data_IF_622645058260
#
_entry.id   IF_622645058260
#
_cell.length_a   1.000
_cell.length_b   1.000
_cell.length_c   1.000
_cell.angle_alpha   90.00
_cell.angle_beta   90.00
_cell.angle_gamma   90.00
#
_symmetry.space_group_name_H-M   'P 1'
#
loop_
_entity.id
_entity.type
_entity.pdbx_description
1 polymer ?
#
# COMPACT_ATOMS: atom_id res chain seq x y z
N UNK A 1 1.07 14.57 22.69
CA UNK A 1 1.51 13.47 21.69
C UNK A 1 2.43 14.70 20.55
N UNK A 2 3.06 14.11 20.33
CA UNK A 2 4.00 14.96 19.22
C UNK A 2 4.99 14.01 18.11
N UNK A 3 4.51 14.35 17.00
CA UNK A 3 5.40 14.04 15.83
C UNK A 3 6.20 14.41 15.50
N UNK A 4 7.55 14.13 15.22
CA UNK A 4 9.50 14.55 14.72
C UNK A 4 9.79 13.69 14.02
N UNK A 5 10.02 13.21 12.92
CA UNK A 5 8.97 14.74 11.95
C UNK A 5 7.48 14.17 11.55
N UNK A 6 7.23 15.90 11.70
CA UNK A 6 5.47 15.80 12.00
C UNK A 6 5.05 15.58 10.50
N UNK A 7 3.89 15.11 10.56
CA UNK A 7 3.01 14.15 9.79
C UNK A 7 1.37 15.41 9.62
N UNK A 8 0.99 16.33 9.11
CA UNK A 8 1.25 15.78 7.49
C UNK A 8 2.74 16.55 6.96
N UNK A 9 3.22 17.39 7.62
CA UNK A 9 4.15 18.64 7.37
C UNK A 9 5.45 18.06 6.88
N UNK A 10 5.81 17.07 7.39
CA UNK A 10 7.40 16.83 7.18
C UNK A 10 8.57 17.76 8.23
N UNK A 11 7.82 18.28 8.68
CA UNK A 11 8.83 19.71 9.20
C UNK A 11 9.31 18.73 10.88
N UNK A 12 11.16 19.09 11.08
CA UNK A 12 11.81 18.58 11.92
C UNK A 12 11.73 19.48 13.31
N UNK A 13 11.63 19.31 14.19
CA UNK A 13 12.02 20.16 15.70
C UNK A 13 13.17 19.86 15.85
N UNK A 14 14.08 20.95 16.20
CA UNK A 14 15.21 20.45 16.66
C UNK A 14 15.31 19.91 18.26
N UNK A 15 16.32 18.43 18.39
CA UNK A 15 16.05 17.62 19.58
C UNK A 15 16.61 18.36 20.74
N UNK A 16 17.60 19.61 21.02
CA UNK A 16 17.89 19.80 22.33
C UNK A 16 16.87 21.00 22.74
N UNK A 17 16.24 21.69 21.61
CA UNK A 17 14.87 22.17 22.23
C UNK A 17 13.79 21.88 22.75
N UNK A 18 13.44 20.43 21.89
CA UNK A 18 12.43 19.66 22.55
C UNK A 18 12.77 18.81 23.84
N UNK A 19 14.10 18.43 23.64
CA UNK A 19 14.86 17.79 25.40
C UNK A 19 14.53 19.25 26.40
N UNK A 20 14.68 20.29 26.00
CA UNK A 20 14.64 21.21 27.28
C UNK A 20 13.45 21.47 27.65
N UNK A 21 12.36 21.75 26.66
CA UNK A 21 10.97 21.54 27.24
C UNK A 21 10.50 20.44 27.65
N UNK A 22 10.52 19.00 27.66
CA UNK A 22 10.59 17.80 28.10
C UNK A 22 10.92 18.18 29.43
N UNK A 23 12.12 18.25 30.04
CA UNK A 23 12.20 18.44 31.51
C UNK A 23 11.83 19.77 32.14
N UNK A 24 11.49 20.81 31.50
CA UNK A 24 10.89 21.92 31.92
C UNK A 24 9.76 21.66 32.13
N UNK A 25 8.75 20.48 31.66
CA UNK A 25 7.46 20.30 32.34
C UNK A 25 7.31 18.82 32.41
N UNK A 26 7.90 18.75 33.98
CA UNK A 26 8.45 16.70 34.49
C UNK A 26 6.75 16.71 34.98
N UNK A 27 5.79 17.35 35.01
CA UNK A 27 4.35 16.63 35.27
C UNK A 27 3.55 16.30 33.87
N UNK A 28 3.88 15.96 32.86
CA UNK A 28 3.27 16.01 31.62
C UNK A 28 4.25 14.92 31.16
N UNK A 29 3.46 14.25 30.62
CA UNK A 29 3.66 12.91 29.69
C UNK A 29 3.78 13.32 28.59
N UNK A 30 5.36 13.05 27.87
CA UNK A 30 5.50 13.46 26.46
C UNK A 30 5.78 12.23 25.63
N UNK A 31 4.95 11.85 24.58
CA UNK A 31 5.21 10.77 23.81
C UNK A 31 5.39 11.65 22.17
N UNK A 32 6.60 11.39 21.68
CA UNK A 32 7.23 11.90 20.65
C UNK A 32 7.09 10.45 19.57
N UNK A 33 6.84 10.94 18.54
CA UNK A 33 6.47 9.90 17.46
C UNK A 33 7.61 10.44 16.71
N UNK A 34 8.79 9.24 16.56
CA UNK A 34 10.09 9.59 15.46
C UNK A 34 9.60 8.25 14.63
N UNK A 35 8.09 7.76 13.92
CA UNK A 35 8.25 7.09 12.64
C UNK A 35 8.91 7.47 11.73
N UNK A 36 8.87 8.61 11.42
CA UNK A 36 9.73 9.25 10.29
C UNK A 36 11.27 9.83 10.41
N UNK A 37 11.87 9.44 11.63
CA UNK A 37 13.12 10.13 11.94
C UNK A 37 14.00 9.63 11.18
N UNK A 38 14.19 8.14 10.44
CA UNK A 38 14.97 7.68 9.65
C UNK A 38 15.02 7.76 8.94
N UNK A 39 14.41 9.10 8.21
CA UNK A 39 14.64 9.32 6.68
C UNK A 39 15.62 10.75 6.71
N UNK A 40 15.42 11.44 8.20
CA UNK A 40 15.86 12.29 8.38
C UNK A 40 17.92 12.73 8.11
N UNK A 41 18.28 13.06 7.92
CA UNK A 41 20.20 12.61 7.50
C UNK A 41 20.51 13.63 8.61
N UNK A 42 21.59 13.31 9.91
CA UNK A 42 21.89 14.24 10.34
C UNK A 42 21.20 14.49 11.67
N UNK A 43 20.15 14.53 11.72
CA UNK A 43 18.83 14.56 12.95
C UNK A 43 19.53 13.88 14.08
N UNK A 44 18.81 14.49 15.39
CA UNK A 44 19.48 13.55 16.57
C UNK A 44 17.86 13.14 16.99
N UNK A 45 17.62 12.56 17.74
CA UNK A 45 16.82 11.85 18.35
C UNK A 45 16.90 11.73 19.76
N UNK A 46 15.63 11.72 20.43
CA UNK A 46 15.05 11.63 21.95
C UNK A 46 15.25 9.87 22.76
N UNK A 47 15.75 8.98 21.37
CA UNK A 47 16.36 7.89 22.14
C UNK A 47 16.81 7.57 23.27
N UNK A 48 17.85 8.10 23.69
CA UNK A 48 18.59 8.39 24.51
C UNK A 48 18.21 8.92 25.94
N UNK A 49 17.74 9.79 25.62
CA UNK A 49 17.12 11.12 26.07
C UNK A 49 15.57 10.21 27.58
N UNK A 50 14.69 9.51 26.29
CA UNK A 50 13.47 9.09 26.64
C UNK A 50 13.99 7.30 27.47
N UNK A 51 15.81 6.89 27.65
CA UNK A 51 15.56 6.05 28.33
C UNK A 51 16.19 6.47 30.20
N UNK A 52 16.29 8.07 29.69
CA UNK A 52 16.53 8.26 31.47
C UNK A 52 15.53 9.07 32.29
N UNK A 53 14.63 10.29 31.36
CA UNK A 53 13.43 10.79 31.52
C UNK A 53 12.33 9.98 31.88
N UNK A 54 11.87 10.33 33.38
CA UNK A 54 10.72 9.61 33.76
C UNK A 54 9.30 9.81 32.85
N UNK A 55 8.88 11.05 32.16
CA UNK A 55 8.31 11.50 31.51
C UNK A 55 8.75 11.56 29.80
N UNK A 56 9.03 10.68 29.81
CA UNK A 56 9.24 10.90 28.32
C UNK A 56 9.38 9.24 27.19
N UNK A 57 9.03 9.16 26.68
CA UNK A 57 8.03 8.01 25.57
C UNK A 57 8.65 8.31 24.34
N UNK A 58 9.58 7.69 23.28
CA UNK A 58 9.53 8.08 21.83
C UNK A 58 9.45 6.36 21.59
N UNK A 59 8.49 6.82 20.36
CA UNK A 59 7.91 5.72 19.66
C UNK A 59 8.82 5.61 17.94
N UNK A 60 9.26 4.50 17.14
CA UNK A 60 9.70 4.08 16.63
C UNK A 60 9.34 3.30 15.49
N UNK A 61 9.03 3.53 14.21
CA UNK A 61 8.18 2.51 13.05
C UNK A 61 9.48 1.83 12.20
N UNK A 62 9.64 0.82 11.99
CA UNK A 62 10.17 0.08 10.92
C UNK A 62 9.52 -0.48 9.88
N UNK A 63 7.75 0.43 9.66
CA UNK A 63 6.97 0.03 8.33
C UNK A 63 6.91 0.83 7.59
N UNK A 64 8.02 2.54 7.89
CA UNK A 64 8.00 3.36 6.98
C UNK A 64 9.08 2.65 5.91
N UNK A 65 10.36 3.76 6.84
CA UNK A 65 12.27 3.70 5.82
C UNK A 65 12.25 1.75 5.82
N UNK A 66 11.85 1.04 6.82
CA UNK A 66 12.05 -0.04 5.60
C UNK A 66 11.18 -1.38 5.13
N UNK A 67 10.46 -0.34 4.55
CA UNK A 67 9.55 -0.80 3.46
C UNK A 67 8.39 -2.10 4.07
N UNK A 68 8.19 -2.17 5.28
CA UNK A 68 7.35 -3.59 6.45
C UNK A 68 6.10 -2.85 6.31
N UNK A 69 5.86 -2.00 5.89
CA UNK A 69 4.52 -1.71 6.18
C UNK A 69 2.93 -2.66 6.50
N UNK A 70 3.54 -3.59 5.88
CA UNK A 70 2.45 -4.94 6.24
C UNK A 70 2.68 -6.02 7.32
N UNK A 71 3.80 -5.66 8.02
CA UNK A 71 4.70 -6.38 8.83
C UNK A 71 4.00 -6.16 10.26
N UNK A 72 3.55 -4.82 10.66
CA UNK A 72 3.12 -4.34 11.35
C UNK A 72 3.80 -4.26 12.81
N UNK A 73 5.60 -3.85 12.81
CA UNK A 73 6.48 -3.35 13.64
C UNK A 73 6.74 -2.17 13.84
N UNK A 74 7.28 -1.97 15.21
CA UNK A 74 7.57 -0.70 15.58
C UNK A 74 8.22 -1.10 17.48
N UNK A 75 8.54 0.06 17.82
CA UNK A 75 9.46 0.20 18.99
C UNK A 75 8.62 1.24 20.13
N UNK A 76 8.70 1.42 21.72
CA UNK A 76 9.26 2.19 21.96
C UNK A 76 10.21 2.35 22.98
N UNK A 77 10.83 3.59 23.37
CA UNK A 77 12.07 3.76 24.76
C UNK A 77 11.19 4.94 25.21
N UNK A 78 11.50 4.20 26.63
CA UNK A 78 11.31 4.92 27.74
C UNK A 78 11.90 4.38 29.04
N UNK A 79 11.72 5.11 30.27
CA UNK A 79 12.58 5.03 30.90
C UNK A 79 11.81 3.83 31.81
N UNK A 80 12.90 2.98 32.78
CA UNK A 80 12.52 1.09 33.29
C UNK A 80 10.87 0.99 33.79
N UNK A 81 10.50 2.38 34.76
CA UNK A 81 9.38 1.95 35.31
C UNK A 81 8.09 2.22 34.50
N UNK A 82 8.32 3.25 33.32
CA UNK A 82 7.02 3.08 32.71
C UNK A 82 7.00 2.18 31.72
N UNK A 83 7.71 1.27 31.00
CA UNK A 83 8.50 0.74 30.37
C UNK A 83 7.73 -0.63 30.95
N UNK A 84 7.85 -1.08 32.30
CA UNK A 84 7.12 -2.66 32.48
C UNK A 84 5.80 -1.94 32.73
N UNK A 85 5.23 -0.73 33.47
CA UNK A 85 4.20 -0.41 33.08
C UNK A 85 3.19 -0.53 31.59
N UNK A 86 3.73 -0.34 30.89
CA UNK A 86 3.70 -0.42 29.41
C UNK A 86 3.90 -2.03 29.00
N UNK A 87 4.69 -2.60 29.14
CA UNK A 87 4.54 -4.44 28.92
C UNK A 87 3.43 -4.83 29.63
N UNK A 88 2.66 -4.60 30.73
CA UNK A 88 1.96 -5.00 31.67
C UNK A 88 0.85 -5.15 30.95
N UNK A 89 0.32 -3.79 30.11
CA UNK A 89 -0.60 -3.23 29.46
C UNK A 89 -1.06 -3.72 28.10
N UNK A 90 0.37 -4.82 27.18
CA UNK A 90 0.54 -5.03 26.26
C UNK A 90 -0.04 -6.27 26.00
N UNK A 91 -0.84 -7.11 25.06
CA UNK A 91 -1.77 -8.51 24.93
C UNK A 91 -0.30 -8.89 24.85
N UNK A 92 -0.37 -10.59 25.51
CA UNK A 92 0.19 -11.64 24.69
C UNK A 92 0.41 -11.77 23.18
N UNK A 93 1.62 -12.13 23.28
CA UNK A 93 2.00 -12.77 21.57
C UNK A 93 1.89 -11.32 20.46
N UNK A 94 1.88 -9.99 21.18
CA UNK A 94 2.12 -7.96 20.47
C UNK A 94 2.97 -8.55 19.33
N UNK A 95 3.81 -9.41 19.04
CA UNK A 95 4.49 -9.27 17.93
C UNK A 95 4.64 -10.82 17.31
N UNK A 96 4.23 -10.63 15.68
CA UNK A 96 4.06 -11.79 14.97
C UNK A 96 5.44 -12.50 14.92
N UNK A 97 5.12 -13.85 14.63
CA UNK A 97 7.08 -14.26 14.20
C UNK A 97 7.48 -13.50 12.88
N UNK A 98 6.98 -13.46 11.96
CA UNK A 98 7.28 -12.95 10.50
C UNK A 98 7.59 -11.24 11.11
N UNK A 99 6.86 -10.41 12.02
CA UNK A 99 7.96 -9.32 12.49
C UNK A 99 9.67 -9.45 12.94
N UNK A 100 9.25 -10.49 13.98
CA UNK A 100 10.65 -10.58 14.85
C UNK A 100 11.65 -11.13 13.82
N UNK A 101 11.26 -11.76 12.25
CA UNK A 101 11.95 -12.12 11.60
C UNK A 101 12.69 -10.93 10.99
N UNK A 102 12.15 -10.38 10.60
CA UNK A 102 11.95 -9.39 9.49
C UNK A 102 12.63 -8.40 10.35
N UNK A 103 12.61 -8.11 11.70
CA UNK A 103 13.25 -7.45 12.91
C UNK A 103 14.64 -7.52 12.33
N UNK A 104 15.55 -8.71 12.87
CA UNK A 104 16.49 -9.57 12.94
C UNK A 104 17.00 -9.16 11.37
N UNK A 105 16.43 -9.30 10.13
CA UNK A 105 17.17 -9.44 8.98
C UNK A 105 17.48 -7.68 8.94
N UNK A 106 16.40 -6.75 9.19
CA UNK A 106 16.15 -4.80 9.39
C UNK A 106 17.74 -5.16 9.71
N UNK A 107 18.32 -5.33 11.38
CA UNK A 107 18.91 -5.28 12.33
C UNK A 107 20.45 -5.39 11.97
N UNK A 108 20.17 -6.62 10.84
CA UNK A 108 21.34 -7.35 10.77
C UNK A 108 22.58 -6.48 8.95
N UNK A 109 21.38 -5.01 8.60
CA UNK A 109 21.92 -4.89 7.48
C UNK A 109 23.47 -3.83 8.07
N UNK A 110 23.93 -3.37 7.16
CA UNK A 110 25.20 -2.75 7.53
C UNK A 110 24.49 -1.16 7.37
N UNK A 111 25.21 -0.47 8.27
CA UNK A 111 24.60 0.77 8.05
C UNK A 111 24.87 1.75 7.32
N UNK A 112 25.48 1.29 5.99
CA UNK A 112 26.17 2.11 4.95
C UNK A 112 24.31 1.86 4.15
N UNK A 113 23.93 0.59 4.22
CA UNK A 113 22.47 0.67 3.58
C UNK A 113 21.67 1.53 3.99
N UNK A 114 21.13 2.17 5.43
CA UNK A 114 20.82 3.06 5.76
C UNK A 114 21.05 4.44 5.53
N UNK A 115 22.19 4.43 5.12
CA UNK A 115 22.83 5.83 4.54
C UNK A 115 22.25 6.36 3.02
N UNK A 116 22.58 5.06 2.34
CA UNK A 116 22.34 5.19 0.82
C UNK A 116 20.89 5.25 0.75
N UNK A 117 19.77 4.78 1.76
CA UNK A 117 18.30 5.17 1.53
C UNK A 117 18.35 6.77 1.66
N UNK A 118 18.67 7.46 3.22
CA UNK A 118 18.57 8.53 3.42
C UNK A 118 19.14 9.32 1.99
N UNK A 119 20.21 8.99 1.42
CA UNK A 119 20.33 9.81 0.56
C UNK A 119 19.71 10.15 -1.00
N UNK A 120 19.38 8.62 -0.99
CA UNK A 120 18.02 8.36 -2.35
C UNK A 120 16.49 9.36 -1.70
N UNK A 121 16.52 9.08 -0.62
CA UNK A 121 14.86 9.90 -0.31
C UNK A 121 15.28 10.95 -0.84
N UNK A 122 16.48 11.51 0.04
CA UNK A 122 16.50 13.11 -0.45
C UNK A 122 16.68 13.65 -1.47
N UNK A 123 17.56 13.10 -2.26
CA UNK A 123 17.57 13.43 -3.93
C UNK A 123 16.14 13.45 -4.36
N UNK A 124 15.24 12.62 -4.55
CA UNK A 124 13.61 12.16 -4.98
C UNK A 124 12.82 13.05 -4.37
N UNK A 125 12.93 13.55 -2.90
CA UNK A 125 12.90 14.63 -2.12
C UNK A 125 12.72 15.58 -2.53
N UNK A 126 13.93 15.95 -3.18
CA UNK A 126 14.57 17.60 -3.90
C UNK A 126 14.09 17.73 -5.01
N UNK A 127 13.80 16.96 -6.08
CA UNK A 127 13.66 16.14 -7.38
C UNK A 127 11.84 16.72 -7.15
N UNK A 128 11.03 16.16 -6.46
CA UNK A 128 9.26 16.36 -5.89
C UNK A 128 9.07 18.26 -5.86
N UNK A 129 10.24 18.38 -4.99
CA UNK A 129 9.69 19.76 -4.31
C UNK A 129 10.36 20.55 -5.36
N UNK A 130 11.30 20.54 -6.12
CA UNK A 130 11.21 21.40 -7.37
C UNK A 130 10.52 21.32 -8.29
N UNK A 131 9.34 20.49 -8.56
CA UNK A 131 8.65 20.26 -9.52
C UNK A 131 7.55 20.67 -9.09
N UNK A 132 6.65 20.57 -7.90
CA UNK A 132 5.78 21.29 -7.44
C UNK A 132 6.22 22.46 -7.13
N UNK A 133 7.18 22.79 -6.97
CA UNK A 133 7.29 24.25 -6.44
C UNK A 133 7.04 25.23 -8.16
N UNK A 134 7.53 24.61 -8.96
CA UNK A 134 7.66 24.90 -10.20
C UNK A 134 5.68 25.26 -10.65
N UNK A 135 4.85 25.10 -10.21
CA UNK A 135 3.39 24.92 -10.19
C UNK A 135 2.92 26.13 -10.11
N UNK A 136 2.26 26.92 -11.38
CA UNK A 136 1.34 28.08 -10.80
C UNK A 136 0.45 28.18 -9.22
N UNK A 137 0.62 28.81 -8.67
CA UNK A 137 0.26 29.07 -7.07
C UNK A 137 0.85 28.09 -6.44
N UNK A 138 1.44 27.14 -6.66
CA UNK A 138 2.50 26.23 -5.33
C UNK A 138 2.91 27.23 -4.39
N UNK A 139 2.45 26.34 -2.80
CA UNK A 139 3.76 26.67 -2.15
C UNK A 139 3.41 25.49 -1.26
N UNK A 140 4.84 25.09 -1.52
CA UNK A 140 5.62 23.50 -0.72
C UNK A 140 6.35 23.79 0.59
N UNK A 141 5.74 22.96 1.64
CA UNK A 141 6.37 23.10 2.57
C UNK A 141 8.10 21.81 2.41
N UNK A 142 9.12 22.21 3.45
CA UNK A 142 10.14 21.56 3.60
C UNK A 142 9.89 20.67 4.63
N UNK A 143 10.37 19.13 3.93
CA UNK A 143 10.20 17.88 4.81
C UNK A 143 11.30 16.58 4.81
N UNK A 144 11.77 16.90 6.20
CA UNK A 144 12.84 15.52 6.28
C UNK A 144 12.13 14.20 6.38
N UNK A 145 11.02 14.43 5.87
CA UNK A 145 10.13 12.60 5.79
C UNK A 145 10.45 12.31 4.64
N UNK A 146 9.49 11.01 3.95
CA UNK A 146 9.43 10.83 2.71
C UNK A 146 8.06 10.97 1.66
N UNK A 147 7.71 12.28 2.14
CA UNK A 147 6.53 13.02 1.82
C UNK A 147 6.50 14.61 1.84
N UNK A 148 5.92 15.44 0.71
CA UNK A 148 6.17 16.55 0.54
C UNK A 148 4.12 16.52 0.89
N UNK A 149 4.37 18.12 2.07
CA UNK A 149 3.08 18.80 2.26
C UNK A 149 2.97 20.16 0.81
N UNK A 150 2.10 20.10 0.33
CA UNK A 150 1.63 21.21 -0.43
C UNK A 150 0.57 21.76 -0.81
N UNK A 151 0.21 23.25 -1.00
CA UNK A 151 -0.90 24.03 -1.07
C UNK A 151 -1.13 24.22 -2.36
N UNK A 152 -1.97 24.24 -3.02
CA UNK A 152 -2.34 24.82 -4.35
C UNK A 152 -3.80 25.84 -4.63
N UNK A 153 -2.95 27.34 -4.72
CA UNK A 153 -4.27 28.55 -4.93
C UNK A 153 -4.67 27.87 -6.56
N UNK A 154 -6.14 28.28 -6.51
CA UNK A 154 -6.82 28.14 -7.68
C UNK A 154 -7.10 26.71 -8.25
N UNK A 155 -6.85 25.81 -7.38
CA UNK A 155 -7.07 24.30 -7.72
C UNK A 155 -8.96 24.03 -7.61
N UNK A 156 -8.80 23.40 -8.69
CA UNK A 156 -10.69 22.86 -9.03
C UNK A 156 -10.76 22.18 -7.21
N UNK A 157 -12.12 22.35 -7.04
CA UNK A 157 -12.91 21.44 -6.12
C UNK A 157 -11.83 19.89 -6.14
N UNK A 158 -11.96 19.02 -5.22
CA UNK A 158 -12.21 17.74 -4.79
C UNK A 158 -10.88 17.20 -5.54
N UNK A 159 -9.62 17.99 -6.16
CA UNK A 159 -8.42 17.43 -6.79
C UNK A 159 -8.38 16.03 -6.44
N UNK A 160 -7.74 16.20 -5.13
CA UNK A 160 -7.41 14.73 -5.31
C UNK A 160 -8.27 13.17 -5.44
N UNK A 161 -9.63 13.34 -6.21
CA UNK A 161 -10.31 12.36 -6.57
C UNK A 161 -10.15 13.03 -7.92
N UNK A 162 -10.39 14.00 -8.22
CA UNK A 162 -10.05 14.52 -9.75
C UNK A 162 -8.44 13.47 -10.48
N UNK A 163 -7.74 13.44 -9.60
CA UNK A 163 -6.03 12.88 -10.27
C UNK A 163 -6.39 11.31 -9.82
N UNK A 164 -7.04 11.11 -9.01
CA UNK A 164 -7.27 9.78 -8.64
C UNK A 164 -8.09 8.80 -9.95
N UNK A 165 -9.39 9.67 -10.18
CA UNK A 165 -10.28 9.29 -11.21
C UNK A 165 -9.91 9.43 -12.38
N UNK A 166 -8.83 10.32 -12.88
CA UNK A 166 -8.47 10.47 -14.10
C UNK A 166 -6.99 9.80 -14.92
N UNK A 167 -6.06 10.10 -13.26
CA UNK A 167 -4.62 9.60 -13.89
C UNK A 167 -4.27 8.79 -12.74
N UNK A 168 -5.07 7.81 -12.01
CA UNK A 168 -4.76 7.06 -10.95
C UNK A 168 -3.53 7.55 -10.39
N UNK A 169 -3.75 8.51 -9.78
CA UNK A 169 -2.43 9.37 -8.90
C UNK A 169 -3.50 9.41 -7.41
N UNK A 170 -2.89 8.95 -6.69
CA UNK A 170 -3.12 8.48 -5.21
C UNK A 170 -2.62 9.86 -4.41
N UNK A 171 -3.41 10.73 -3.55
CA UNK A 171 -3.08 11.98 -2.81
C UNK A 171 -3.87 11.82 -1.86
N UNK A 172 -2.65 12.18 -1.21
CA UNK A 172 -3.95 12.66 0.30
C UNK A 172 -4.19 14.12 0.51
N UNK A 173 -5.45 14.34 0.18
CA UNK A 173 -5.80 15.54 0.71
C UNK A 173 -5.93 15.72 2.54
N UNK A 174 -5.50 16.92 2.27
CA UNK A 174 -4.93 16.72 4.27
C UNK A 174 -6.19 18.29 4.71
N UNK A 175 -7.43 18.80 4.25
CA UNK A 175 -8.56 19.64 4.43
C UNK A 175 -9.30 19.07 5.73
N UNK A 176 -8.83 18.09 6.13
CA UNK A 176 -9.29 17.08 7.49
C UNK A 176 -8.40 17.62 8.72
N UNK A 177 -6.92 18.21 8.61
CA UNK A 177 -6.38 18.68 9.20
C UNK A 177 -6.68 20.14 10.04
N UNK A 178 -6.35 20.28 11.33
CA UNK A 178 -7.01 21.40 11.87
C UNK A 178 -5.95 22.73 11.25
N UNK A 179 -5.86 23.48 10.85
CA UNK A 179 -5.16 24.82 10.17
C UNK A 179 -5.42 24.54 9.00
N UNK A 180 -5.45 23.51 8.10
CA UNK A 180 -5.86 22.86 6.79
C UNK A 180 -6.99 23.39 6.03
N UNK A 181 -8.14 23.90 6.39
CA UNK A 181 -9.28 23.12 6.24
C UNK A 181 -9.57 24.48 4.88
N UNK A 182 -8.64 25.29 4.77
CA UNK A 182 -8.54 26.27 3.71
C UNK A 182 -7.56 26.32 2.81
N UNK A 183 -7.93 26.35 1.26
CA UNK A 183 -7.04 26.11 0.12
C UNK A 183 -6.89 24.61 -0.17
N UNK A 184 -6.25 24.10 -1.44
CA UNK A 184 -5.92 23.03 -1.47
C UNK A 184 -4.62 22.42 -1.09
N UNK A 185 -4.76 21.64 0.24
CA UNK A 185 -3.44 21.17 0.76
C UNK A 185 -3.27 19.41 0.41
N UNK A 186 -2.57 19.17 -0.07
CA UNK A 186 -1.68 18.24 -0.62
C UNK A 186 -0.80 17.61 -0.07
N UNK A 187 -1.00 16.21 0.45
CA UNK A 187 0.47 15.18 0.99
C UNK A 187 1.12 14.63 -0.28
N UNK A 188 1.76 14.64 -0.87
CA UNK A 188 2.35 13.49 -1.89
C UNK A 188 3.86 12.64 -0.99
N UNK A 189 3.80 11.56 -1.48
CA UNK A 189 4.53 10.57 -1.27
C UNK A 189 5.79 10.92 -1.51
N UNK A 190 6.89 10.67 -1.31
CA UNK A 190 8.46 11.14 -2.17
C UNK A 190 8.13 9.51 -3.11
N UNK A 191 8.46 9.34 -4.29
CA UNK A 191 8.50 8.52 -5.42
C UNK A 191 9.83 8.35 -6.03
N UNK A 192 9.69 7.38 -7.32
CA UNK A 192 10.59 7.79 -8.32
C UNK A 192 10.66 9.03 -9.09
N UNK A 193 11.66 9.58 -9.80
CA UNK A 193 11.76 11.25 -10.68
C UNK A 193 10.37 10.73 -12.03
N UNK A 194 10.16 9.75 -12.55
CA UNK A 194 8.92 9.29 -13.62
C UNK A 194 7.65 9.58 -13.00
N UNK A 195 7.72 8.76 -11.89
CA UNK A 195 6.10 8.91 -11.56
C UNK A 195 5.71 10.88 -10.38
N UNK A 196 7.00 11.38 -10.21
CA UNK A 196 7.08 12.79 -9.85
C UNK A 196 7.12 13.68 -11.12
N UNK A 197 7.63 13.27 -12.39
CA UNK A 197 6.93 14.18 -13.72
C UNK A 197 5.44 13.66 -13.94
N UNK A 198 4.77 12.72 -13.81
CA UNK A 198 3.89 12.19 -13.90
C UNK A 198 2.81 13.20 -13.39
N UNK A 199 3.08 13.16 -11.94
CA UNK A 199 2.45 13.99 -11.02
C UNK A 199 1.95 15.61 -10.88
N UNK A 200 3.20 16.09 -11.69
CA UNK A 200 3.61 17.38 -11.91
C UNK A 200 2.97 18.09 -13.31
N UNK A 201 3.14 16.89 -14.11
CA UNK A 201 2.03 17.24 -15.85
C UNK A 201 0.39 17.15 -15.17
N UNK A 202 -0.03 16.13 -14.28
CA UNK A 202 -1.26 15.72 -14.05
C UNK A 202 -1.87 17.48 -13.73
N UNK A 203 -1.05 17.82 -12.28
CA UNK A 203 -1.56 18.91 -11.64
C UNK A 203 -1.41 20.44 -12.63
N UNK A 204 -0.53 20.20 -13.61
CA UNK A 204 -0.22 21.27 -14.35
C UNK A 204 -1.95 21.38 -15.36
N UNK A 205 -1.88 19.90 -15.52
CA UNK A 205 -3.16 19.87 -16.33
C UNK A 205 -4.78 20.26 -15.85
N UNK A 206 -4.66 19.65 -14.46
CA UNK A 206 -5.54 20.46 -14.17
C UNK A 206 -5.92 21.51 -13.63
N UNK A 207 -4.90 22.32 -13.20
CA UNK A 207 -5.00 23.79 -13.00
C UNK A 207 -5.11 25.04 -13.97
N UNK A 208 -4.66 24.08 -15.21
CA UNK A 208 -4.86 24.74 -16.49
C UNK A 208 -6.38 24.81 -17.09
N UNK A 209 -6.85 23.88 -16.68
CA UNK A 209 -8.74 23.91 -16.77
C UNK A 209 -8.57 22.76 -18.08
N UNK A 210 -7.13 22.62 -18.70
CA UNK A 210 -7.19 21.60 -20.02
C UNK A 210 -6.87 20.00 -19.03
N UNK A 211 -7.53 19.71 -18.92
CA UNK A 211 -7.60 17.97 -18.79
C UNK A 211 -6.75 17.48 -19.97
N UNK A 212 -5.36 17.27 -20.39
CA UNK A 212 -5.48 16.12 -21.82
C UNK A 212 -6.35 14.92 -21.64
N UNK A 213 -6.95 14.70 -22.62
CA UNK A 213 -7.30 13.47 -22.61
C UNK A 213 -6.78 12.36 -22.40
N UNK A 214 -5.47 12.00 -22.52
CA UNK A 214 -4.34 11.03 -22.10
C UNK A 214 -5.28 10.69 -20.49
N UNK A 215 -6.70 9.60 -21.24
CA UNK A 215 -6.79 8.59 -20.21
C UNK A 215 -5.83 7.69 -20.31
N UNK A 216 -4.65 7.11 -19.00
CA UNK A 216 -4.30 6.21 -18.79
C UNK A 216 -5.38 5.91 -18.28
N UNK A 217 -5.99 4.35 -18.46
CA UNK A 217 -7.19 3.94 -17.84
C UNK A 217 -6.87 3.68 -16.49
N UNK A 218 -7.06 4.23 -15.32
CA UNK A 218 -6.78 4.01 -13.78
C UNK A 218 -6.63 2.97 -14.02
N UNK A 219 -5.32 2.30 -13.06
CA UNK A 219 -5.44 0.73 -13.02
C UNK A 219 -6.78 0.47 -12.11
N UNK A 220 -7.39 -0.54 -12.21
CA UNK A 220 -8.89 -0.46 -12.00
C UNK A 220 -8.53 -1.72 -10.50
N UNK A 221 -9.35 -0.59 -9.49
CA UNK A 221 -8.78 -1.45 -8.29
C UNK A 221 -8.97 -2.92 -8.21
N UNK A 222 -8.16 -3.38 -7.47
CA UNK A 222 -7.84 -4.83 -7.28
C UNK A 222 -7.07 -5.01 -5.83
N UNK A 223 -8.02 -6.28 -5.06
CA UNK A 223 -7.32 -6.72 -3.89
C UNK A 223 -6.69 -8.46 -4.24
N UNK A 224 -5.50 -8.54 -3.58
CA UNK A 224 -5.38 -9.91 -3.92
C UNK A 224 -4.89 -10.21 -2.46
N UNK A 225 -5.46 -11.84 -2.18
CA UNK A 225 -5.79 -12.60 -1.50
C UNK A 225 -4.44 -13.76 -1.55
N UNK A 226 -3.48 -13.34 -0.80
CA UNK A 226 -2.49 -14.33 -0.53
C UNK A 226 -2.08 -14.88 0.97
N UNK A 227 -1.75 -16.55 0.71
CA UNK A 227 -1.25 -17.35 2.03
C UNK A 227 -0.26 -17.53 2.04
N UNK A 228 0.24 -18.45 3.04
CA UNK A 228 1.74 -18.54 2.98
C UNK A 228 1.62 -20.60 2.62
N UNK A 229 0.67 -21.15 2.79
CA UNK A 229 0.52 -22.56 2.27
C UNK A 229 -1.25 -22.67 1.36
N UNK A 230 -1.41 -23.94 0.68
CA UNK A 230 -2.51 -24.38 0.60
C UNK A 230 -3.36 -24.78 1.51
N UNK A 231 -4.62 -24.57 1.07
CA UNK A 231 -5.94 -24.57 2.76
C UNK A 231 -5.93 -23.54 3.63
N UNK A 232 -5.31 -22.47 3.59
CA UNK A 232 -4.79 -21.26 4.23
C UNK A 232 -6.51 -20.28 4.69
N UNK A 233 -7.19 -21.10 3.70
CA UNK A 233 -8.72 -20.81 3.80
C UNK A 233 -8.78 -19.29 2.65
N UNK A 234 -7.95 -18.81 1.98
CA UNK A 234 -8.14 -17.99 0.85
C UNK A 234 -9.08 -17.60 0.05
N UNK A 235 -9.49 -18.97 -0.65
CA UNK A 235 -11.10 -18.93 -1.15
C UNK A 235 -12.19 -18.37 -0.27
N UNK A 236 -12.39 -18.82 0.80
CA UNK A 236 -13.58 -18.34 1.54
C UNK A 236 -13.02 -17.10 1.70
N UNK A 237 -12.12 -16.22 2.24
CA UNK A 237 -11.73 -15.12 2.75
C UNK A 237 -12.57 -14.48 1.62
N UNK A 238 -11.71 -15.19 0.31
CA UNK A 238 -12.02 -13.79 -1.22
C UNK A 238 -13.77 -13.94 -1.51
N UNK A 239 -14.23 -15.16 -1.38
CA UNK A 239 -16.24 -15.29 -1.39
C UNK A 239 -16.52 -14.17 -0.19
N UNK A 240 -15.79 -14.10 1.13
CA UNK A 240 -16.89 -12.91 2.20
C UNK A 240 -16.24 -11.55 1.79
N UNK A 241 -15.04 -11.33 1.32
CA UNK A 241 -14.48 -9.90 0.72
C UNK A 241 -15.79 -9.35 -0.53
N UNK A 242 -15.59 -10.26 -0.94
CA UNK A 242 -16.60 -9.80 -2.27
C UNK A 242 -17.98 -9.89 -2.01
N UNK A 243 -18.91 -10.97 -1.24
CA UNK A 243 -19.87 -10.87 -0.62
C UNK A 243 -20.03 -9.11 0.36
N UNK A 244 -18.82 -8.90 1.47
CA UNK A 244 -19.01 -7.36 2.09
C UNK A 244 -18.92 -6.48 0.89
N UNK A 245 -18.18 -6.73 0.19
CA UNK A 245 -17.69 -5.20 -0.96
C UNK A 245 -19.11 -4.65 -2.00
N UNK A 246 -19.74 -6.22 -2.02
CA UNK A 246 -21.57 -5.94 -3.09
C UNK A 246 -22.12 -5.40 -1.75
N UNK A 247 -22.36 -5.47 -0.74
CA UNK A 247 -23.14 -4.99 0.30
C UNK A 247 -23.14 -3.05 0.01
N UNK A 248 -21.64 -3.30 -0.14
CA UNK A 248 -21.07 -1.86 0.48
C UNK A 248 -20.81 -1.04 -0.66
N UNK A 249 -22.07 -1.54 -1.75
CA UNK A 249 -22.51 -1.24 -3.07
C UNK A 249 -21.18 -1.23 -4.11
N UNK A 250 -20.46 -1.96 -4.03
CA UNK A 250 -19.50 -2.18 -5.35
C UNK A 250 -19.95 -3.32 -6.21
N UNK A 251 -19.68 -2.97 -7.58
CA UNK A 251 -19.80 -4.14 -8.73
C UNK A 251 -18.79 -4.84 -8.32
N UNK A 252 -18.35 -5.82 -7.87
CA UNK A 252 -17.36 -5.84 -7.49
C UNK A 252 -17.29 -8.04 -8.40
N UNK A 253 -15.94 -8.07 -8.78
CA UNK A 253 -16.01 -9.63 -9.32
C UNK A 253 -14.79 -10.06 -8.63
N UNK A 254 -14.52 -11.95 -8.78
CA UNK A 254 -13.93 -12.46 -8.61
C UNK A 254 -12.48 -12.82 -9.87
N UNK A 255 -11.87 -13.25 -9.48
CA UNK A 255 -10.49 -13.23 -10.10
C UNK A 255 -9.65 -14.68 -9.76
N UNK A 256 -9.05 -15.29 -10.26
CA UNK A 256 -8.29 -16.64 -10.13
C UNK A 256 -7.66 -16.82 -11.39
N UNK A 257 -5.84 -16.21 -12.00
CA UNK A 257 -5.52 -16.24 -13.17
C UNK A 257 -4.99 -17.93 -13.50
N UNK A 258 -4.90 -18.65 -12.38
CA UNK A 258 -4.83 -19.86 -12.44
C UNK A 258 -5.32 -20.80 -11.05
N UNK A 259 -6.13 -21.70 -11.46
CA UNK A 259 -6.80 -22.90 -10.37
C UNK A 259 -6.25 -24.27 -10.80
N UNK A 260 -5.73 -25.18 -9.59
CA UNK A 260 -5.74 -26.30 -9.87
C UNK A 260 -6.59 -26.99 -8.72
N UNK A 261 -7.54 -27.78 -9.42
CA UNK A 261 -8.84 -27.90 -8.71
C UNK A 261 -9.32 -29.22 -9.42
N UNK A 262 -10.23 -30.74 -8.82
CA UNK A 262 -10.31 -31.62 -9.17
C UNK A 262 -12.00 -31.53 -9.60
N UNK A 263 -12.27 -30.40 -8.33
CA UNK A 263 -13.49 -30.08 -8.38
C UNK A 263 -13.53 -29.02 -9.36
N UNK A 264 -14.54 -28.69 -10.31
CA UNK A 264 -15.24 -27.61 -11.52
C UNK A 264 -16.56 -27.54 -11.85
N UNK A 265 -17.31 -26.78 -12.20
CA UNK A 265 -18.25 -26.90 -12.43
C UNK A 265 -18.33 -26.22 -13.62
N UNK A 266 -19.24 -25.67 -14.17
CA UNK A 266 -19.91 -25.15 -15.63
C UNK A 266 -20.94 -24.27 -16.00
N UNK A 267 -20.27 -22.54 -16.47
CA UNK A 267 -20.85 -21.11 -17.08
C UNK A 267 -22.05 -21.64 -17.26
N UNK A 268 -22.82 -20.91 -17.64
CA UNK A 268 -24.43 -21.07 -18.47
C UNK A 268 -24.28 -20.99 -20.13
N UNK A 269 -22.68 -20.96 -20.43
CA UNK A 269 -22.25 -20.99 -21.66
C UNK A 269 -21.54 -22.32 -22.03
N UNK A 270 -21.72 -23.16 -21.06
CA UNK A 270 -20.64 -24.51 -21.13
C UNK A 270 -19.44 -24.51 -20.69
N UNK A 271 -18.90 -23.50 -20.41
CA UNK A 271 -17.28 -23.33 -20.53
C UNK A 271 -16.96 -23.87 -18.64
N UNK A 272 -16.03 -24.11 -18.72
CA UNK A 272 -15.37 -25.27 -17.70
C UNK A 272 -14.61 -23.77 -16.42
N UNK A 273 -14.60 -23.78 -15.36
CA UNK A 273 -13.87 -23.40 -14.64
C UNK A 273 -14.14 -24.27 -13.14
N UNK A 274 -13.09 -23.00 -11.87
CA UNK A 274 -12.90 -23.74 -10.80
C UNK A 274 -14.41 -23.81 -9.56
N UNK A 275 -14.40 -24.61 -9.02
CA UNK A 275 -15.90 -24.44 -7.83
C UNK A 275 -15.80 -23.32 -6.82
N UNK A 276 -14.57 -23.33 -6.75
CA UNK A 276 -14.22 -21.94 -5.52
C UNK A 276 -14.73 -21.00 -6.46
N UNK A 277 -14.21 -20.49 -7.78
CA UNK A 277 -14.50 -19.32 -8.43
C UNK A 277 -16.57 -18.91 -8.36
N UNK A 278 -16.90 -20.21 -8.50
CA UNK A 278 -18.38 -20.08 -9.09
C UNK A 278 -19.27 -19.80 -7.75
N UNK A 279 -18.38 -20.43 -6.76
CA UNK A 279 -18.95 -19.56 -4.93
C UNK A 279 -18.68 -18.03 -5.02
N UNK A 280 -17.85 -17.41 -5.48
CA UNK A 280 -17.02 -16.51 -5.41
C UNK A 280 -17.66 -15.57 -6.33
N UNK A 281 -18.42 -16.01 -7.77
CA UNK A 281 -18.99 -15.38 -8.51
C UNK A 281 -20.45 -15.27 -7.98
N UNK A 282 -20.93 -16.22 -7.26
CA UNK A 282 -22.26 -16.45 -6.37
C UNK A 282 -22.54 -15.29 -5.05
N UNK A 283 -21.31 -15.26 -4.72
CA UNK A 283 -21.04 -14.35 -3.41
C UNK A 283 -21.02 -12.86 -4.26
N UNK A 284 -20.51 -12.70 -4.83
CA UNK A 284 -21.06 -11.26 -5.88
C UNK A 284 -22.01 -11.02 -6.57
N UNK A 285 -23.12 -12.16 -6.24
CA UNK A 285 -24.25 -12.02 -7.39
C UNK A 285 -24.73 -11.74 -9.10
N UNK A 286 -23.22 -12.28 -9.34
CA UNK A 286 -23.11 -12.42 -10.73
C UNK A 286 -23.36 -13.59 -11.36
N UNK A 287 -23.48 -14.23 -12.86
CA UNK A 287 -23.33 -15.04 -13.64
C UNK A 287 -22.08 -15.50 -13.49
N UNK A 288 -21.60 -16.22 -13.46
CA UNK A 288 -20.05 -17.26 -13.89
C UNK A 288 -19.68 -17.25 -15.06
N UNK A 289 -18.50 -16.65 -15.25
CA UNK A 289 -17.64 -16.46 -16.45
C UNK A 289 -16.48 -17.05 -16.75
N UNK A 290 -16.08 -17.79 -17.61
CA UNK A 290 -14.55 -17.93 -17.63
C UNK A 290 -13.48 -17.47 -17.47
N UNK A 291 -13.83 -15.79 -17.65
CA UNK A 291 -13.05 -15.04 -17.42
C UNK A 291 -12.27 -14.55 -16.33
N UNK A 292 -13.21 -15.00 -15.14
CA UNK A 292 -12.83 -15.23 -13.65
C UNK A 292 -12.00 -16.62 -13.28
N UNK A 293 -11.68 -17.44 -13.98
CA UNK A 293 -10.58 -18.25 -13.51
C UNK A 293 -10.02 -18.88 -15.36
N UNK A 294 -9.67 -18.06 -15.95
CA UNK A 294 -9.08 -18.24 -17.56
C UNK A 294 -7.77 -19.40 -17.49
N UNK A 295 -7.23 -19.66 -16.70
CA UNK A 295 -6.45 -21.23 -16.51
C UNK A 295 -6.96 -22.20 -15.42
N UNK A 296 -7.38 -23.42 -15.86
CA UNK A 296 -7.96 -24.70 -14.92
C UNK A 296 -7.03 -25.72 -15.23
N UNK A 297 -6.38 -26.06 -14.17
CA UNK A 297 -5.59 -27.42 -14.63
C UNK A 297 -6.31 -28.45 -13.35
N UNK A 298 -6.78 -29.78 -14.43
CA UNK A 298 -7.28 -30.59 -13.95
C UNK A 298 -6.29 -31.61 -13.62
N UNK A 299 -5.90 -32.33 -12.15
CA UNK A 299 -4.69 -33.43 -11.84
C UNK A 299 -5.47 -34.70 -12.63
N UNK A 300 -4.69 -35.29 -13.17
CA UNK A 300 -5.10 -37.06 -13.69
C UNK A 300 -4.39 -38.35 -13.68
N UNK A 301 -3.15 -37.32 -12.80
CA UNK A 301 -1.79 -38.10 -12.43
C UNK A 301 -0.91 -37.71 -11.72
N UNK A 302 0.31 -38.37 -10.88
CA UNK A 302 1.24 -37.62 -10.43
C UNK A 302 1.78 -36.24 -10.57
N UNK A 303 2.35 -36.61 -12.05
CA UNK A 303 2.21 -35.31 -12.73
C UNK A 303 1.97 -34.79 -14.21
N UNK A 304 0.67 -35.06 -14.39
CA UNK A 304 -0.31 -34.58 -15.44
C UNK A 304 -1.24 -33.96 -14.84
N UNK A 305 -1.72 -32.91 -16.27
CA UNK A 305 -3.49 -32.34 -15.82
C UNK A 305 -3.54 -32.36 -16.87
N UNK A 306 -4.77 -32.16 -17.06
CA UNK A 306 -5.83 -31.51 -17.92
C UNK A 306 -5.99 -29.68 -18.18
N UNK A 307 -5.37 -29.44 -19.12
CA UNK A 307 -5.55 -28.21 -19.48
C UNK A 307 -6.51 -27.11 -20.26
N UNK A 308 -7.49 -26.73 -19.18
CA UNK A 308 -8.57 -25.81 -19.59
C UNK A 308 -8.08 -24.58 -19.74
N UNK A 309 -7.97 -23.73 -20.44
CA UNK A 309 -8.39 -22.35 -21.07
C UNK A 309 -9.44 -21.37 -21.10
N UNK A 310 -9.85 -20.28 -21.06
CA UNK A 310 -11.32 -19.83 -20.97
C UNK A 310 -12.10 -20.86 -20.92
N UNK A 311 -12.55 -22.29 -20.17
CA UNK A 311 -13.24 -22.63 -19.80
C UNK A 311 -13.27 -23.69 -21.15
N UNK A 312 -12.51 -24.11 -21.87
CA UNK A 312 -12.45 -24.73 -23.10
C UNK A 312 -11.17 -25.89 -22.91
N UNK A 313 -10.93 -26.86 -23.02
CA UNK A 313 -9.76 -27.93 -22.88
C UNK A 313 -8.75 -28.02 -24.17
N UNK A 314 -7.44 -27.35 -23.68
CA UNK A 314 -7.07 -27.27 -24.97
C UNK A 314 -6.02 -28.60 -25.38
N UNK A 315 -5.95 -29.50 -23.75
CA UNK A 315 -5.13 -30.75 -23.58
C UNK A 315 -4.81 -31.53 -22.72
N UNK A 316 -3.81 -32.36 -22.53
CA UNK A 316 -3.47 -32.97 -21.42
C UNK A 316 -1.83 -32.39 -21.63
N UNK A 317 -1.06 -31.73 -20.20
CA UNK A 317 0.16 -31.70 -20.40
C UNK A 317 0.61 -32.45 -19.08
N UNK A 318 2.12 -32.66 -19.31
CA UNK A 318 2.66 -32.84 -17.84
C UNK A 318 2.95 -31.51 -17.12
N UNK A 319 4.10 -31.78 -16.00
CA UNK A 319 4.53 -30.71 -15.08
C UNK A 319 5.44 -29.08 -16.40
N UNK A 320 6.41 -30.52 -16.95
CA UNK A 320 7.23 -29.94 -17.87
C UNK A 320 7.09 -28.96 -19.04
N UNK A 321 6.23 -29.40 -19.73
CA UNK A 321 5.08 -29.16 -20.94
C UNK A 321 4.90 -27.91 -20.64
N UNK A 322 3.62 -27.87 -19.23
CA UNK A 322 2.83 -26.97 -19.21
C UNK A 322 3.67 -25.70 -18.80
N UNK A 323 4.93 -25.93 -17.79
CA UNK A 323 6.25 -25.23 -17.83
C UNK A 323 6.29 -24.07 -18.80
N UNK A 324 6.61 -25.22 -19.56
CA UNK A 324 7.06 -24.49 -21.00
C UNK A 324 6.17 -23.61 -21.97
N UNK A 325 4.72 -24.03 -21.87
CA UNK A 325 3.55 -23.28 -22.27
C UNK A 325 2.34 -22.40 -21.60
N UNK A 326 2.85 -22.41 -20.49
CA UNK A 326 2.35 -21.51 -20.20
C UNK A 326 2.18 -19.58 -20.49
N UNK A 327 3.51 -19.44 -20.68
CA UNK A 327 3.70 -18.11 -21.56
C UNK A 327 2.92 -17.75 -22.35
N UNK A 328 2.27 -19.01 -23.60
CA UNK A 328 1.32 -18.76 -24.11
C UNK A 328 0.42 -18.77 -24.19
N UNK A 329 -0.07 -19.07 -22.78
CA UNK A 329 -1.64 -18.65 -22.31
C UNK A 329 -1.63 -16.99 -21.34
N UNK A 330 -0.39 -16.44 -21.29
CA UNK A 330 -0.56 -15.31 -20.52
C UNK A 330 -1.50 -14.78 -21.25
N UNK A 331 -1.34 -14.35 -23.01
CA UNK A 331 -2.60 -13.15 -23.10
C UNK A 331 -3.73 -13.50 -23.25
N UNK A 332 -4.14 -14.66 -23.01
CA UNK A 332 -5.54 -15.15 -22.14
C UNK A 332 -6.18 -14.67 -21.11
N UNK A 333 -5.06 -14.88 -20.19
CA UNK A 333 -5.04 -14.31 -18.65
C UNK A 333 -4.96 -12.69 -18.78
N UNK A 334 -3.85 -11.98 -19.41
CA UNK A 334 -4.31 -10.79 -19.08
C UNK A 334 -5.15 -10.03 -19.78
N UNK A 335 -5.92 -10.44 -20.96
CA UNK A 335 -7.07 -10.55 -21.57
C UNK A 335 -8.38 -10.05 -20.64
N UNK A 336 -8.41 -11.72 -20.26
CA UNK A 336 -9.42 -11.97 -19.52
C UNK A 336 -9.57 -11.04 -18.26
N UNK A 337 -8.40 -10.52 -17.23
CA UNK A 337 -8.38 -9.60 -16.44
C UNK A 337 -8.65 -8.35 -16.98
N UNK A 338 -8.36 -7.55 -18.26
CA UNK A 338 -8.24 -6.66 -18.36
C UNK A 338 -10.10 -6.04 -18.91
N UNK A 339 -10.50 -7.22 -19.30
CA UNK A 339 -12.09 -7.52 -19.77
C UNK A 339 -12.91 -7.05 -18.13
N UNK A 340 -12.94 -8.01 -17.29
CA UNK A 340 -12.70 -8.06 -16.25
C UNK A 340 -13.54 -6.51 -15.31
N UNK A 341 -11.77 -5.85 -15.54
CA UNK A 341 -11.58 -4.84 -15.15
C UNK A 341 -12.05 -4.00 -15.61
N UNK A 342 -12.75 -3.88 -16.75
CA UNK A 342 -13.22 -2.97 -17.46
C UNK A 342 -15.16 -2.52 -17.09
N UNK A 343 -15.35 -4.20 -16.40
CA UNK A 343 -16.77 -4.13 -16.44
C UNK A 343 -16.80 -3.97 -14.91
N UNK A 344 -16.03 -4.35 -14.49
CA UNK A 344 -16.45 -4.41 -12.83
C UNK A 344 -15.42 -3.14 -12.19
N UNK A 345 -15.73 -2.46 -10.92
CA UNK A 345 -15.21 -1.73 -10.34
C UNK A 345 -14.28 -2.19 -9.06
N UNK A 346 -14.10 -3.30 -8.93
CA UNK A 346 -13.12 -3.96 -8.01
C UNK A 346 -13.34 -5.43 -8.66
N UNK A 347 -11.88 -5.76 -8.52
CA UNK A 347 -11.93 -7.43 -8.84
C UNK A 347 -11.47 -7.92 -7.17
N UNK A 348 -11.20 -8.79 -7.10
CA UNK A 348 -11.16 -9.94 -6.05
C UNK A 348 -10.25 -10.84 -6.29
N UNK A 349 -9.03 -10.55 -6.34
CA UNK A 349 -7.89 -12.02 -6.61
C UNK A 349 -7.58 -13.15 -5.83
#
# INVERSE_FOLDING_TARGET
FLANPSNPSGGLLDAAALHRVVQSRPEVLWIIDESFMDYAQGAESLLREAALLPNLVVLRSLTKFYGMAGVRCGFSICAAPLAERLRQSLPAWNVNAFAAAAVKAVLAQPSSWADRERARNRERRDDLFRRLSSLPGSAVLPSEANFLLFRLAGAPHGLAARLLKKYGIALRDCSNYPGLETGCWLRSGVRTPEEHALLAEALRAELAGNGPSIIRKAPKPALMIQGTCSDAGKSVLTAALCRIFLQDGYHVAPFKAQNMALNSGVTALGEEMGRAQLVQAQACRIDPDARMNPILLKPHSNTGSQVIVMGRPVGRMDAREYFTAKRRFWPDVCKAYDSLADEYALLCL
#
